data_IF_376830424411
#
_entry.id   IF_376830424411
#
_cell.length_a   1.000
_cell.length_b   1.000
_cell.length_c   1.000
_cell.angle_alpha   90.00
_cell.angle_beta   90.00
_cell.angle_gamma   90.00
#
_symmetry.space_group_name_H-M   'P 1'
#
loop_
_entity.id
_entity.type
_entity.pdbx_description
1 polymer ?
#
# COMPACT_ATOMS: atom_id res chain seq x y z
N UNK A 1 4.14 -13.86 10.11
CA UNK A 1 4.88 -12.76 10.21
C UNK A 1 5.80 -12.27 8.97
N UNK A 2 6.63 -13.91 9.08
CA UNK A 2 7.67 -13.65 7.59
C UNK A 2 7.15 -13.10 6.30
N UNK A 3 6.16 -13.36 5.94
CA UNK A 3 4.70 -13.11 3.89
C UNK A 3 4.57 -12.06 4.46
N UNK A 4 4.13 -11.87 5.45
CA UNK A 4 3.86 -10.06 5.88
C UNK A 4 4.97 -9.34 5.28
N UNK A 5 6.21 -9.71 5.87
CA UNK A 5 7.17 -8.61 5.56
C UNK A 5 7.98 -8.76 4.13
N UNK A 6 7.64 -9.85 3.81
CA UNK A 6 8.57 -10.05 2.47
C UNK A 6 7.15 -9.44 1.11
N UNK A 7 5.82 -9.08 1.92
CA UNK A 7 4.63 -8.20 0.72
C UNK A 7 5.31 -6.73 1.52
N UNK A 8 5.46 -6.23 2.37
CA UNK A 8 5.75 -4.95 2.80
C UNK A 8 6.95 -4.60 1.82
N UNK A 9 8.32 -5.25 1.48
CA UNK A 9 9.32 -5.34 0.89
C UNK A 9 8.73 -5.51 -0.06
N UNK A 10 8.16 -5.84 -0.76
CA UNK A 10 7.40 -6.06 -2.49
C UNK A 10 6.40 -4.69 -2.75
N UNK A 11 5.92 -4.17 -1.31
CA UNK A 11 5.01 -2.98 -2.03
C UNK A 11 6.36 -2.20 -1.59
N UNK A 12 6.82 -1.63 -1.13
CA UNK A 12 8.13 -1.18 -1.07
C UNK A 12 8.35 -0.34 -2.69
N UNK A 13 8.50 -1.02 -3.50
CA UNK A 13 9.39 -1.64 -4.80
C UNK A 13 8.06 -1.09 -5.93
N UNK A 14 7.27 -1.04 -5.33
CA UNK A 14 6.07 -0.54 -6.24
C UNK A 14 5.89 0.09 -7.35
N UNK A 15 5.99 0.42 -8.37
CA UNK A 15 5.63 0.87 -9.45
C UNK A 15 4.60 1.14 -10.02
N UNK A 16 3.26 1.64 -10.15
CA UNK A 16 2.23 1.59 -11.08
C UNK A 16 1.23 2.47 -11.07
N UNK A 17 0.16 2.41 -12.28
CA UNK A 17 -0.87 3.87 -12.63
C UNK A 17 -1.01 4.21 -11.01
N UNK A 18 -0.75 5.69 -10.83
CA UNK A 18 -1.36 6.52 -9.78
C UNK A 18 -2.84 5.96 -9.25
N UNK A 19 -3.95 6.00 -10.13
CA UNK A 19 -5.11 4.94 -9.96
C UNK A 19 -5.41 3.94 -9.50
N UNK A 20 -4.18 3.10 -9.59
CA UNK A 20 -4.39 1.38 -9.41
C UNK A 20 -3.33 1.08 -8.06
N UNK A 21 -3.39 1.84 -7.40
CA UNK A 21 -2.32 1.61 -5.80
C UNK A 21 -2.81 0.95 -4.88
N UNK A 22 -4.51 1.32 -4.94
CA UNK A 22 -5.18 0.59 -4.10
C UNK A 22 -5.45 -0.96 -4.12
N UNK A 23 -5.79 -1.19 -5.82
CA UNK A 23 -6.01 -2.67 -6.28
C UNK A 23 -4.27 -3.64 -6.11
N UNK A 24 -3.29 -2.68 -6.22
CA UNK A 24 -1.87 -3.67 -6.73
C UNK A 24 -1.67 -3.90 -5.04
N UNK A 25 -1.65 -2.70 -3.80
CA UNK A 25 -1.39 -2.97 -2.92
C UNK A 25 -2.41 -4.24 -2.21
N UNK A 26 -3.25 -4.33 -2.60
CA UNK A 26 -4.36 -5.26 -2.43
C UNK A 26 -4.16 -6.75 -2.62
N UNK A 27 -3.69 -6.77 -4.09
CA UNK A 27 -2.98 -7.97 -4.73
C UNK A 27 -1.78 -8.34 -4.45
N UNK A 28 -0.82 -7.63 -3.79
CA UNK A 28 0.37 -7.64 -3.42
C UNK A 28 0.04 -9.12 -2.02
N UNK A 29 -0.69 -8.08 -0.56
CA UNK A 29 -0.96 -9.00 -0.01
C UNK A 29 -1.72 -10.18 -0.14
N UNK A 30 -2.46 -10.60 -0.90
CA UNK A 30 -3.28 -11.78 -1.79
C UNK A 30 -2.21 -12.72 -2.35
N UNK A 31 -1.42 -12.35 -2.82
CA UNK A 31 -0.76 -13.30 -3.50
C UNK A 31 0.33 -13.53 -2.58
N UNK A 32 1.32 -12.85 -1.25
CA UNK A 32 1.69 -13.58 -0.64
C UNK A 32 1.33 -14.34 0.54
N UNK A 33 -0.23 -14.28 0.69
CA UNK A 33 -1.17 -15.28 1.35
C UNK A 33 -0.92 -14.42 2.98
N UNK A 34 -0.94 -13.06 2.44
CA UNK A 34 -1.26 -12.20 4.17
C UNK A 34 -3.03 -12.16 4.67
N UNK A 35 -3.75 -12.19 3.65
CA UNK A 35 -5.27 -11.95 3.70
C UNK A 35 -5.86 -12.16 2.26
N UNK A 36 -7.35 -12.51 2.36
CA UNK A 36 -8.03 -12.66 0.98
C UNK A 36 -8.24 -11.27 0.77
N UNK A 37 -7.93 -10.81 -0.62
CA UNK A 37 -8.57 -9.25 -1.10
C UNK A 37 -9.35 -8.89 -0.79
N UNK A 38 -10.80 -10.03 -0.22
CA UNK A 38 -11.76 -9.53 0.08
C UNK A 38 -12.09 -8.89 1.88
N UNK A 39 -10.86 -9.28 2.31
CA UNK A 39 -10.37 -8.75 3.76
C UNK A 39 -9.56 -7.59 4.10
N UNK A 40 -9.31 -7.19 2.59
CA UNK A 40 -8.35 -5.85 2.90
C UNK A 40 -8.76 -4.91 2.39
N UNK A 41 -8.81 -3.81 3.17
CA UNK A 41 -9.37 -2.29 2.64
C UNK A 41 -7.64 -1.71 2.01
N UNK A 42 -8.26 -0.76 1.35
CA UNK A 42 -7.05 0.01 1.04
C UNK A 42 -7.65 1.67 1.36
N UNK A 43 -7.83 2.28 1.48
CA UNK A 43 -8.33 3.74 1.29
C UNK A 43 -7.27 4.72 1.15
N UNK A 44 -7.37 5.88 0.71
CA UNK A 44 -6.89 7.31 0.84
C UNK A 44 -6.89 7.74 2.03
N UNK A 45 -5.90 8.75 2.35
CA UNK A 45 -5.65 8.99 3.96
C UNK A 45 -4.88 10.45 4.10
N UNK A 46 -5.54 11.62 3.44
CA UNK A 46 -5.17 12.45 3.10
C UNK A 46 -5.02 13.35 4.34
N UNK A 47 -5.26 12.80 5.71
CA UNK A 47 -4.42 13.19 6.80
C UNK A 47 -2.71 12.77 7.05
N UNK A 48 -2.55 12.09 6.24
CA UNK A 48 -1.42 11.13 6.74
C UNK A 48 -0.11 11.78 5.20
N UNK A 49 -1.20 12.58 4.50
CA UNK A 49 -0.09 12.78 3.42
C UNK A 49 1.14 13.52 3.71
N UNK A 50 2.10 13.65 3.02
CA UNK A 50 3.51 13.78 3.33
C UNK A 50 3.91 14.89 1.88
N UNK A 51 4.79 15.94 1.96
CA UNK A 51 5.07 16.93 0.98
C UNK A 51 5.45 16.44 -0.18
N UNK A 52 4.36 16.24 -0.88
CA UNK A 52 4.58 15.83 -2.46
C UNK A 52 4.33 13.97 -2.80
N UNK A 53 3.55 13.60 -1.40
CA UNK A 53 3.07 11.90 -1.39
C UNK A 53 2.26 11.92 -1.02
N UNK A 54 1.03 11.27 -1.48
CA UNK A 54 -0.18 10.50 -1.58
C UNK A 54 0.07 9.41 -0.33
N UNK A 55 -1.08 9.39 0.88
CA UNK A 55 -0.89 8.43 1.93
C UNK A 55 -1.66 7.52 1.60
N UNK A 56 -1.80 6.08 1.95
CA UNK A 56 -2.76 5.24 1.65
C UNK A 56 -2.89 3.87 2.82
N UNK A 57 -4.25 4.14 3.61
CA UNK A 57 -4.25 3.59 4.90
C UNK A 57 -4.68 1.92 4.63
N UNK A 58 -4.35 0.83 5.00
CA UNK A 58 -4.11 -0.21 4.17
C UNK A 58 -4.69 -1.09 6.12
N UNK A 59 -6.04 -1.43 5.92
CA UNK A 59 -6.72 -2.51 7.10
C UNK A 59 -7.34 -4.31 6.67
N UNK A 60 -6.80 -5.01 7.28
CA UNK A 60 -6.39 -5.88 7.12
C UNK A 60 -7.55 -7.32 8.21
N UNK A 61 -8.59 -7.49 7.67
CA UNK A 61 -10.07 -8.18 8.38
C UNK A 61 -9.38 -8.64 10.09
N UNK A 62 -10.40 -8.38 10.91
CA UNK A 62 -9.63 -8.98 12.23
C UNK A 62 -8.62 -8.63 13.05
N UNK A 63 -7.34 -7.81 12.22
CA UNK A 63 -6.29 -7.84 12.50
C UNK A 63 -5.85 -6.53 13.14
N UNK A 64 -5.31 -6.23 14.11
CA UNK A 64 -4.64 -4.68 14.52
C UNK A 64 -3.78 -4.38 13.47
N UNK A 65 -3.36 -5.00 12.61
CA UNK A 65 -1.90 -4.76 11.61
C UNK A 65 -2.89 -3.76 10.39
N UNK A 66 -2.22 -2.20 10.92
CA UNK A 66 -2.33 -1.34 9.85
C UNK A 66 -1.46 -0.91 9.15
N UNK A 67 -1.20 -0.73 7.68
CA UNK A 67 0.09 -0.39 6.93
C UNK A 67 -0.62 1.08 6.84
N UNK A 68 0.43 2.50 6.24
CA UNK A 68 0.24 3.29 5.67
C UNK A 68 1.41 3.21 4.05
N UNK A 69 1.05 3.30 3.30
CA UNK A 69 1.46 3.44 2.21
C UNK A 69 1.57 4.55 1.49
N UNK A 70 3.00 5.21 1.74
CA UNK A 70 3.28 6.70 0.73
C UNK A 70 3.04 6.39 -0.48
N UNK A 71 2.55 7.00 -1.59
CA UNK A 71 3.06 6.82 -2.96
C UNK A 71 3.02 8.54 -3.51
N UNK A 72 4.10 8.53 -4.59
CA UNK A 72 4.22 9.70 -4.96
C UNK A 72 4.01 9.57 -6.38
N UNK A 73 3.65 10.40 -7.11
CA UNK A 73 3.55 10.68 -8.37
C UNK A 73 4.20 10.85 -9.34
N UNK A 74 5.11 10.17 -10.11
CA UNK A 74 6.09 10.18 -11.14
C UNK A 74 6.25 11.66 -11.62
N UNK A 75 7.24 11.89 -12.56
CA UNK A 75 6.99 13.10 -13.78
C UNK A 75 5.84 13.52 -14.58
N UNK A 76 5.08 12.47 -15.22
CA UNK A 76 4.74 12.31 -16.03
C UNK A 76 2.82 12.21 -15.39
N UNK A 77 2.67 12.42 -14.06
CA UNK A 77 1.99 11.73 -13.08
C UNK A 77 0.92 10.37 -13.61
N UNK A 78 1.30 9.50 -14.20
CA UNK A 78 1.37 8.51 -14.82
C UNK A 78 1.51 6.62 -13.98
N UNK A 79 2.22 6.96 -13.34
CA UNK A 79 2.95 6.43 -12.21
C UNK A 79 3.33 6.65 -11.04
N UNK A 80 2.91 6.49 -9.94
CA UNK A 80 3.10 6.39 -8.72
C UNK A 80 4.30 5.03 -7.89
N UNK A 81 5.21 5.45 -7.42
CA UNK A 81 6.20 4.86 -6.72
C UNK A 81 5.81 5.14 -5.13
N UNK A 82 6.20 3.70 -4.94
CA UNK A 82 6.46 3.56 -3.01
C UNK A 82 7.09 4.17 -2.70
N UNK A 83 7.09 5.67 -1.91
CA UNK A 83 8.29 5.84 -0.95
C UNK A 83 8.34 5.71 0.60
N UNK A 84 7.30 4.84 0.87
CA UNK A 84 7.36 4.52 2.61
C UNK A 84 6.08 3.64 2.73
N UNK A 85 6.92 2.70 3.28
CA UNK A 85 5.63 1.81 4.19
C UNK A 85 5.05 1.92 5.74
N UNK A 86 4.64 2.70 6.62
CA UNK A 86 4.72 2.13 7.93
C UNK A 86 3.87 1.52 8.85
N UNK A 87 4.27 0.57 9.83
CA UNK A 87 3.26 -0.03 10.28
C UNK A 87 2.64 0.75 11.63
N UNK A 88 1.75 0.84 11.49
CA UNK A 88 0.55 1.11 13.36
C UNK A 88 0.33 0.15 14.07
#
# INVERSE_FOLDING_TARGET
>A
MEKFKDAIERIKILQCPTGDVENRVAGILEDYGVANKKEITVNRNEELDSIGAEAYSVQIGGNKESIVVLARSGKDDYVAEVVGVYMN
#
